data_IF_060050892373
#
_entry.id   IF_060050892373
#
_cell.length_a   1.000
_cell.length_b   1.000
_cell.length_c   1.000
_cell.angle_alpha   90.00
_cell.angle_beta   90.00
_cell.angle_gamma   90.00
#
_symmetry.space_group_name_H-M   'P 1'
#
loop_
_entity.id
_entity.type
_entity.pdbx_description
1 polymer ?
#
# COMPACT_ATOMS: atom_id res chain seq x y z
N UNK A 1 68.49 -53.61 5.69
CA UNK A 1 67.53 -55.16 6.33
C UNK A 1 66.18 -54.90 5.27
N UNK A 2 66.18 -54.99 3.68
CA UNK A 2 65.10 -56.56 3.80
C UNK A 2 64.17 -56.99 4.80
N UNK A 3 62.77 -57.04 4.23
CA UNK A 3 61.69 -57.70 4.66
C UNK A 3 60.42 -56.87 4.14
N UNK A 4 59.86 -57.05 3.61
CA UNK A 4 58.53 -58.50 3.04
C UNK A 4 57.27 -58.12 4.05
N UNK A 5 56.11 -58.62 4.22
CA UNK A 5 55.46 -59.03 2.74
C UNK A 5 53.88 -58.47 3.49
N UNK A 6 53.10 -58.69 2.35
CA UNK A 6 51.68 -59.47 2.55
C UNK A 6 50.57 -58.83 3.25
N UNK A 7 49.93 -58.58 2.28
CA UNK A 7 48.09 -58.66 2.11
C UNK A 7 47.38 -59.23 3.11
N UNK A 8 46.24 -58.01 2.96
CA UNK A 8 44.26 -59.03 3.64
C UNK A 8 43.98 -57.43 2.72
N UNK A 9 42.83 -58.63 1.99
CA UNK A 9 41.85 -58.25 1.24
C UNK A 9 40.83 -58.29 2.28
N UNK A 10 39.52 -56.88 2.00
CA UNK A 10 38.24 -57.58 2.70
C UNK A 10 37.67 -56.44 1.90
N UNK A 11 35.99 -56.67 1.36
CA UNK A 11 35.52 -55.89 0.83
C UNK A 11 34.97 -54.79 1.46
N UNK A 12 34.30 -54.17 0.82
CA UNK A 12 33.25 -52.73 1.09
C UNK A 12 32.31 -53.64 2.20
N UNK A 13 32.53 -52.70 3.19
CA UNK A 13 30.93 -52.96 4.12
C UNK A 13 29.97 -51.88 3.70
N UNK A 14 28.51 -52.53 3.25
CA UNK A 14 27.52 -51.89 3.27
C UNK A 14 27.08 -50.75 4.71
N UNK A 15 26.65 -49.75 4.33
CA UNK A 15 26.73 -48.76 5.26
C UNK A 15 24.84 -49.14 5.60
N UNK A 16 24.76 -49.07 6.87
CA UNK A 16 23.18 -48.98 7.03
C UNK A 16 22.34 -47.61 7.25
N UNK A 17 21.20 -47.40 7.27
CA UNK A 17 20.59 -45.93 6.91
C UNK A 17 21.13 -45.57 7.94
N UNK A 18 21.00 -43.55 7.68
CA UNK A 18 21.25 -42.64 8.43
C UNK A 18 20.21 -42.78 9.82
N UNK A 19 20.45 -42.43 10.97
CA UNK A 19 19.60 -41.59 11.91
C UNK A 19 19.01 -40.10 11.18
N UNK A 20 17.76 -40.24 10.68
CA UNK A 20 16.90 -38.85 10.87
C UNK A 20 16.30 -38.54 11.97
N UNK A 21 17.15 -37.18 12.38
CA UNK A 21 17.01 -36.46 13.91
C UNK A 21 15.20 -36.49 13.55
N UNK A 22 14.15 -36.82 14.36
CA UNK A 22 12.88 -36.20 14.53
C UNK A 22 12.84 -34.87 15.33
N UNK A 23 12.55 -33.95 14.12
CA UNK A 23 11.57 -32.23 14.34
C UNK A 23 10.82 -32.75 15.03
N UNK A 24 10.65 -32.48 15.59
CA UNK A 24 8.92 -32.41 16.49
C UNK A 24 8.46 -30.88 16.18
N UNK A 25 7.16 -31.26 15.45
CA UNK A 25 6.51 -30.03 15.57
C UNK A 25 6.74 -28.34 15.72
N UNK A 26 6.64 -28.19 14.52
CA UNK A 26 6.63 -26.75 13.81
C UNK A 26 5.08 -25.97 14.75
N UNK A 27 5.17 -25.87 15.85
CA UNK A 27 3.85 -25.13 16.22
C UNK A 27 4.70 -23.60 15.32
N UNK A 28 3.81 -22.90 14.64
CA UNK A 28 3.87 -21.89 14.20
C UNK A 28 3.49 -20.69 15.55
N UNK A 29 5.07 -20.41 15.97
CA UNK A 29 5.09 -19.40 16.75
C UNK A 29 4.85 -18.01 16.08
N UNK A 30 3.76 -17.36 16.50
CA UNK A 30 3.67 -15.59 16.04
C UNK A 30 4.75 -15.38 16.54
N UNK A 31 5.91 -14.82 15.78
CA UNK A 31 6.57 -13.98 16.50
C UNK A 31 5.94 -12.81 15.90
N UNK A 32 5.64 -12.40 16.68
CA UNK A 32 5.60 -10.94 17.64
C UNK A 32 7.37 -10.18 17.53
N UNK A 33 7.30 -9.77 16.65
CA UNK A 33 8.68 -8.87 16.22
C UNK A 33 8.05 -7.53 17.21
N UNK A 34 8.64 -7.87 18.82
CA UNK A 34 8.89 -6.47 19.23
C UNK A 34 9.37 -5.23 18.59
N UNK A 35 8.52 -4.57 17.76
CA UNK A 35 9.03 -2.63 17.72
C UNK A 35 9.35 -2.15 18.56
N UNK A 36 10.45 -2.18 18.99
CA UNK A 36 11.30 -1.26 19.57
C UNK A 36 10.78 -0.05 19.10
N UNK A 37 9.62 0.73 19.62
CA UNK A 37 9.65 2.35 19.54
C UNK A 37 10.69 2.34 20.10
N UNK A 38 11.55 2.87 18.58
CA UNK A 38 12.45 4.19 19.19
C UNK A 38 11.91 5.38 20.02
N UNK A 39 11.45 5.77 20.73
CA UNK A 39 10.93 6.94 21.06
C UNK A 39 11.82 8.19 20.53
N UNK A 40 10.79 8.57 20.10
CA UNK A 40 11.06 10.03 19.09
C UNK A 40 10.46 10.78 20.47
N UNK A 41 10.87 11.19 21.03
CA UNK A 41 11.36 12.05 21.98
C UNK A 41 10.55 13.69 20.87
N UNK A 42 9.32 13.54 20.35
CA UNK A 42 8.41 14.96 20.24
C UNK A 42 8.37 15.56 21.24
N UNK A 43 8.67 16.40 22.01
CA UNK A 43 8.23 17.24 23.28
C UNK A 43 6.87 16.81 23.17
N UNK A 44 6.54 16.09 23.81
CA UNK A 44 4.57 15.93 24.27
C UNK A 44 4.76 17.37 24.61
N UNK A 45 4.32 17.95 24.15
CA UNK A 45 2.80 19.61 24.46
C UNK A 45 1.30 18.39 24.68
N UNK A 46 1.76 17.85 26.11
CA UNK A 46 0.44 17.06 26.54
C UNK A 46 -0.51 18.47 26.49
N UNK A 47 -1.04 18.60 25.17
CA UNK A 47 -1.74 19.37 24.89
C UNK A 47 -3.27 18.83 26.41
N UNK A 48 -3.16 19.68 27.52
CA UNK A 48 -4.32 19.00 28.49
C UNK A 48 -5.70 18.66 27.95
N UNK A 49 -6.20 18.18 28.37
CA UNK A 49 -7.77 17.82 27.49
C UNK A 49 -8.35 19.23 27.73
N UNK A 50 -8.07 19.82 26.82
CA UNK A 50 -9.33 20.91 26.46
C UNK A 50 -10.35 20.76 26.83
N UNK A 51 -10.65 21.29 28.22
CA UNK A 51 -12.19 22.12 28.47
C UNK A 51 -12.73 22.56 27.73
N UNK A 52 -13.71 22.45 27.24
CA UNK A 52 -14.86 23.15 25.96
C UNK A 52 -14.05 23.98 26.14
N UNK A 53 -13.53 24.67 24.61
CA UNK A 53 -12.63 25.57 24.23
C UNK A 53 -13.53 26.94 24.04
N UNK A 54 -13.67 27.32 25.12
CA UNK A 54 -14.62 28.92 25.36
C UNK A 54 -14.22 29.81 24.40
N UNK A 55 -14.96 29.87 23.72
CA UNK A 55 -14.70 30.84 22.08
C UNK A 55 -14.81 32.42 22.08
N UNK A 56 -14.20 33.64 21.76
CA UNK A 56 -14.30 34.48 22.17
C UNK A 56 -15.96 34.93 21.38
N UNK A 57 -16.46 36.04 21.97
CA UNK A 57 -17.87 36.30 21.53
C UNK A 57 -17.54 37.85 21.39
N UNK A 58 -18.85 38.21 20.04
CA UNK A 58 -18.85 39.35 19.57
C UNK A 58 -18.23 39.89 20.99
N UNK A 59 -19.26 40.12 22.02
CA UNK A 59 -19.47 40.79 23.75
C UNK A 59 -17.95 40.78 24.36
N UNK A 60 -17.18 40.18 24.04
CA UNK A 60 -16.18 40.31 24.32
C UNK A 60 -14.97 41.08 23.18
N UNK A 61 -14.76 40.82 22.20
CA UNK A 61 -14.34 41.96 20.84
C UNK A 61 -14.87 43.36 21.38
N UNK A 62 -16.16 43.41 21.28
CA UNK A 62 -16.91 44.76 21.54
C UNK A 62 -15.94 45.66 22.97
N UNK A 63 -16.06 44.94 23.82
CA UNK A 63 -16.00 45.27 25.30
C UNK A 63 -14.09 45.41 25.21
N UNK A 64 -13.19 44.74 24.39
CA UNK A 64 -12.11 45.02 24.17
C UNK A 64 -11.52 46.40 23.43
N UNK A 65 -12.58 46.89 22.70
CA UNK A 65 -12.36 48.07 21.72
C UNK A 65 -11.11 49.31 22.63
N UNK A 66 -12.43 49.36 23.86
CA UNK A 66 -11.97 50.76 24.38
C UNK A 66 -10.41 50.61 25.58
N UNK A 67 -9.76 49.49 25.14
CA UNK A 67 -8.93 49.68 25.91
C UNK A 67 -7.46 48.83 25.13
N UNK A 68 -6.43 49.54 25.10
CA UNK A 68 -5.59 48.89 24.27
C UNK A 68 -4.92 47.77 24.57
N UNK A 69 -5.07 47.61 25.63
CA UNK A 69 -4.18 46.43 26.16
C UNK A 69 -5.10 45.24 26.70
N UNK A 70 -6.66 45.54 26.15
CA UNK A 70 -7.56 45.09 26.21
C UNK A 70 -7.62 44.34 24.80
N UNK A 71 -7.90 45.34 23.84
CA UNK A 71 -7.43 44.63 22.53
C UNK A 71 -6.57 43.77 21.75
N UNK A 72 -5.10 44.11 22.36
CA UNK A 72 -4.06 43.01 22.16
C UNK A 72 -4.15 41.58 22.66
N UNK A 73 -5.00 41.94 24.06
CA UNK A 73 -5.30 40.03 24.91
C UNK A 73 -6.59 39.23 24.08
N UNK A 74 -7.78 39.94 23.49
CA UNK A 74 -8.22 39.25 22.54
C UNK A 74 -8.26 38.64 21.29
N UNK A 75 -7.22 40.27 20.61
CA UNK A 75 -6.87 39.77 19.94
C UNK A 75 -5.94 37.77 19.25
N UNK A 76 -5.08 38.20 20.71
CA UNK A 76 -4.65 36.63 21.33
C UNK A 76 -5.19 35.27 21.12
N UNK A 77 -6.61 36.09 22.02
CA UNK A 77 -7.42 34.53 22.48
C UNK A 77 -7.88 34.27 21.26
N UNK A 78 -8.47 35.33 20.23
CA UNK A 78 -9.17 34.85 18.63
C UNK A 78 -7.92 34.07 17.78
N UNK A 79 -6.84 34.42 17.66
CA UNK A 79 -5.66 34.03 17.10
C UNK A 79 -5.50 32.38 17.68
N UNK A 80 -5.60 31.93 18.49
CA UNK A 80 -5.65 31.07 19.50
C UNK A 80 -6.71 30.59 19.06
N UNK A 81 -7.92 30.62 19.16
CA UNK A 81 -9.33 29.84 18.68
C UNK A 81 -8.68 29.21 17.27
N UNK A 82 -8.58 30.50 16.44
CA UNK A 82 -7.80 29.56 15.02
C UNK A 82 -7.30 28.96 14.93
N UNK A 83 -6.09 29.12 15.31
CA UNK A 83 -5.24 27.31 15.75
C UNK A 83 -5.67 26.15 16.29
N UNK A 84 -6.79 26.57 17.13
CA UNK A 84 -7.07 25.32 17.96
C UNK A 84 -8.68 24.67 16.45
N UNK A 85 -8.97 25.36 16.27
CA UNK A 85 -9.91 25.15 15.25
C UNK A 85 -9.62 24.47 13.92
N UNK A 86 -8.40 24.87 13.38
CA UNK A 86 -7.31 24.19 12.21
C UNK A 86 -7.03 23.29 12.67
N UNK A 87 -6.44 22.71 13.85
CA UNK A 87 -6.00 21.47 14.46
C UNK A 87 -6.52 20.98 14.65
N UNK A 88 -8.18 21.23 14.94
CA UNK A 88 -9.09 19.94 15.12
C UNK A 88 -9.50 19.27 13.79
N UNK A 89 -9.77 20.17 13.04
CA UNK A 89 -9.68 19.69 11.25
C UNK A 89 -8.44 18.66 11.05
N UNK A 90 -7.24 19.57 11.30
CA UNK A 90 -6.30 18.29 10.90
C UNK A 90 -6.08 17.23 11.24
N UNK A 91 -6.36 16.94 12.30
CA UNK A 91 -6.19 15.38 13.14
C UNK A 91 -7.13 14.60 12.84
N UNK A 92 -8.53 15.25 12.54
CA UNK A 92 -9.85 14.80 11.73
C UNK A 92 -9.24 14.35 10.66
N UNK A 93 -9.04 14.97 9.50
CA UNK A 93 -8.53 14.52 8.39
C UNK A 93 -7.20 13.30 8.46
N UNK A 94 -6.27 13.60 9.19
CA UNK A 94 -5.81 12.51 9.37
C UNK A 94 -6.20 10.98 9.76
N UNK A 95 -6.76 10.81 10.59
CA UNK A 95 -7.54 9.95 10.96
C UNK A 95 -8.35 9.02 10.13
N UNK A 96 -8.95 10.11 8.90
CA UNK A 96 -9.59 9.75 8.06
C UNK A 96 -8.69 8.96 6.91
N UNK A 97 -7.52 9.91 6.85
CA UNK A 97 -6.68 9.28 5.78
C UNK A 97 -6.02 7.94 6.42
N UNK A 98 -5.77 7.57 7.60
CA UNK A 98 -4.92 6.57 8.01
C UNK A 98 -6.11 5.36 7.60
N UNK A 99 -7.71 5.51 8.46
CA UNK A 99 -8.30 4.96 7.69
C UNK A 99 -8.88 4.41 6.64
N UNK A 100 -8.78 5.17 5.58
CA UNK A 100 -8.47 5.09 4.45
C UNK A 100 -7.34 4.27 3.99
N UNK A 101 -6.26 4.37 4.32
CA UNK A 101 -5.07 3.46 3.75
C UNK A 101 -4.91 1.73 4.32
N UNK A 102 -5.61 1.80 5.55
CA UNK A 102 -6.16 0.69 5.90
C UNK A 102 -7.27 -0.18 5.43
N UNK A 103 -8.18 0.65 4.65
CA UNK A 103 -9.05 0.31 3.64
C UNK A 103 -8.51 -0.19 2.76
N UNK A 104 -7.79 0.13 2.24
CA UNK A 104 -6.78 -0.11 0.68
C UNK A 104 -5.78 -1.21 1.34
N UNK A 105 -5.62 -1.46 2.61
CA UNK A 105 -4.51 -2.63 1.72
C UNK A 105 -5.05 -3.59 2.49
N UNK A 106 -6.48 -3.52 3.21
CA UNK A 106 -7.13 -4.92 3.41
C UNK A 106 -7.72 -5.38 2.17
N UNK A 107 -8.57 -4.02 0.99
CA UNK A 107 -9.06 -4.32 -0.40
C UNK A 107 -7.78 -5.50 -1.43
N UNK A 108 -6.43 -4.65 -1.27
CA UNK A 108 -5.39 -5.55 -1.81
C UNK A 108 -4.95 -7.03 -1.29
N UNK A 109 -5.09 -6.94 -0.10
CA UNK A 109 -4.97 -8.28 0.60
C UNK A 109 -6.37 -9.21 0.40
N UNK A 110 -7.49 -8.63 0.10
CA UNK A 110 -8.49 -9.82 -0.54
C UNK A 110 -8.13 -9.88 -2.15
N UNK A 111 -8.07 -9.01 -2.69
CA UNK A 111 -7.65 -9.22 -4.03
C UNK A 111 -6.77 -10.29 -4.21
N UNK A 112 -5.52 -10.27 -3.61
CA UNK A 112 -4.72 -11.64 -3.75
C UNK A 112 -4.85 -12.68 -3.24
N UNK A 113 -5.52 -12.71 -2.10
CA UNK A 113 -6.23 -14.17 -1.38
C UNK A 113 -7.32 -14.09 -2.41
N UNK A 114 -8.54 -13.50 -3.27
CA UNK A 114 -9.25 -13.82 -4.38
C UNK A 114 -8.23 -14.48 -5.44
N UNK A 115 -7.06 -13.79 -5.86
CA UNK A 115 -6.43 -14.67 -7.53
C UNK A 115 -5.96 -15.95 -6.50
N UNK A 116 -5.49 -16.07 -5.32
CA UNK A 116 -5.00 -17.56 -4.72
C UNK A 116 -6.22 -18.46 -4.73
N UNK A 117 -7.18 -18.41 -3.71
CA UNK A 117 -8.18 -19.18 -3.77
C UNK A 117 -8.59 -19.25 -5.79
N UNK A 118 -8.79 -18.68 -6.33
CA UNK A 118 -9.21 -19.08 -8.11
C UNK A 118 -8.44 -20.33 -8.23
N UNK A 119 -6.92 -19.69 -8.10
CA UNK A 119 -5.88 -20.53 -8.49
C UNK A 119 -5.66 -21.67 -8.53
N UNK A 120 -6.17 -21.79 -6.96
CA UNK A 120 -6.41 -23.18 -6.30
C UNK A 120 -7.18 -23.98 -6.71
N UNK A 121 -8.39 -23.80 -6.52
CA UNK A 121 -9.62 -24.12 -7.19
C UNK A 121 -9.57 -24.94 -8.49
N UNK A 122 -8.81 -23.91 -9.68
CA UNK A 122 -9.16 -24.02 -10.97
C UNK A 122 -7.66 -25.68 -11.35
N UNK A 123 -6.83 -25.76 -10.39
CA UNK A 123 -6.13 -26.50 -10.23
C UNK A 123 -6.86 -27.83 -9.84
N UNK A 124 -7.42 -27.40 -8.31
CA UNK A 124 -8.23 -28.45 -7.76
C UNK A 124 -9.22 -29.24 -9.06
N UNK A 125 -9.77 -28.55 -9.94
CA UNK A 125 -10.84 -28.85 -10.74
C UNK A 125 -9.90 -29.73 -12.19
N UNK A 126 -8.95 -29.54 -12.74
CA UNK A 126 -8.02 -29.79 -13.74
C UNK A 126 -7.23 -31.22 -12.62
N UNK A 127 -7.15 -31.05 -11.52
CA UNK A 127 -6.86 -32.51 -11.07
C UNK A 127 -7.69 -34.07 -10.87
N UNK A 128 -9.01 -33.10 -10.15
CA UNK A 128 -10.25 -33.75 -10.40
C UNK A 128 -10.84 -34.34 -11.87
N UNK A 129 -10.59 -33.57 -12.62
CA UNK A 129 -10.51 -34.18 -14.20
C UNK A 129 -9.74 -35.18 -14.74
N UNK A 130 -8.34 -35.05 -14.20
CA UNK A 130 -7.22 -36.00 -14.55
C UNK A 130 -7.57 -37.69 -13.60
N UNK A 131 -7.78 -37.57 -12.58
CA UNK A 131 -8.18 -38.43 -11.12
C UNK A 131 -9.56 -39.12 -12.15
N UNK A 132 -10.61 -38.49 -12.66
CA UNK A 132 -11.51 -39.28 -13.34
C UNK A 132 -11.22 -39.83 -14.45
N UNK A 133 -10.54 -39.43 -15.30
CA UNK A 133 -9.50 -40.21 -16.78
C UNK A 133 -9.03 -40.86 -16.06
N UNK A 134 -8.30 -41.02 -15.21
CA UNK A 134 -7.23 -42.34 -14.51
C UNK A 134 -8.24 -43.38 -14.17
N UNK A 135 -9.00 -43.51 -13.05
CA UNK A 135 -10.11 -43.86 -12.86
C UNK A 135 -11.00 -44.90 -14.02
N UNK A 136 -11.33 -44.01 -15.07
CA UNK A 136 -12.05 -44.63 -16.30
C UNK A 136 -11.10 -45.43 -16.88
N UNK A 137 -9.58 -45.23 -17.19
CA UNK A 137 -8.75 -46.33 -17.92
C UNK A 137 -8.65 -47.04 -16.70
N UNK A 138 -8.64 -47.52 -15.84
CA UNK A 138 -8.28 -48.70 -14.31
C UNK A 138 -9.59 -49.63 -14.31
N UNK A 139 -10.91 -48.67 -14.63
CA UNK A 139 -11.79 -49.32 -14.87
C UNK A 139 -12.43 -50.04 -16.09
N UNK A 140 -12.01 -49.53 -17.65
CA UNK A 140 -12.15 -50.12 -17.91
C UNK A 140 -10.86 -51.53 -18.74
N UNK A 141 -9.85 -51.15 -18.00
CA UNK A 141 -8.55 -52.35 -18.27
C UNK A 141 -9.23 -53.45 -17.06
N UNK A 142 -9.63 -53.39 -16.25
CA UNK A 142 -10.46 -54.14 -15.22
C UNK A 142 -11.24 -54.96 -15.57
N UNK A 143 -12.30 -54.41 -16.97
CA UNK A 143 -13.40 -54.58 -17.44
C UNK A 143 -13.47 -55.42 -18.67
N UNK A 144 -11.95 -55.16 -19.06
CA UNK A 144 -11.66 -56.06 -20.14
C UNK A 144 -10.18 -57.30 -19.65
N UNK A 145 -10.04 -56.92 -18.61
CA UNK A 145 -9.60 -58.44 -17.59
C UNK A 145 -10.65 -59.11 -17.23
N UNK A 146 -11.77 -58.61 -16.76
CA UNK A 146 -12.72 -59.98 -16.37
C UNK A 146 -13.69 -60.58 -17.68
N UNK A 147 -13.69 -59.44 -18.52
CA UNK A 147 -14.87 -59.97 -20.01
C UNK A 147 -13.72 -60.91 -20.70
N UNK A 148 -12.78 -61.11 -21.18
CA UNK A 148 -11.59 -62.13 -21.08
C UNK A 148 -11.32 -63.38 -20.63
N UNK A 149 -11.68 -63.41 -19.50
CA UNK A 149 -11.53 -64.39 -18.64
C UNK A 149 -10.20 -65.50 -18.39
N UNK A 150 -9.10 -64.18 -18.82
CA UNK A 150 -8.46 -64.72 -19.20
C UNK A 150 -7.24 -65.90 -18.35
N UNK A 151 -7.89 -65.93 -17.20
CA UNK A 151 -6.96 -66.92 -16.16
C UNK A 151 -7.34 -67.99 -16.66
N UNK A 152 -8.15 -68.65 -16.57
CA UNK A 152 -8.81 -69.79 -17.44
C UNK A 152 -8.48 -70.16 -18.78
N UNK A 153 -8.48 -69.14 -19.74
CA UNK A 153 -7.80 -69.67 -21.04
C UNK A 153 -6.47 -69.25 -21.11
N UNK A 154 -5.50 -67.99 -20.25
CA UNK A 154 -4.43 -68.35 -20.68
C UNK A 154 -3.73 -69.98 -19.71
N UNK A 155 -3.96 -70.34 -18.83
CA UNK A 155 -4.07 -71.02 -17.99
C UNK A 155 -3.85 -72.30 -18.60
N UNK A 156 -5.00 -72.56 -19.34
CA UNK A 156 -5.25 -73.64 -20.36
C UNK A 156 -3.46 -73.84 -21.78
N UNK A 157 -3.87 -72.37 -22.30
CA UNK A 157 -2.88 -72.38 -23.00
C UNK A 157 -1.15 -72.41 -22.98
N UNK A 158 -0.86 -72.28 -21.90
CA UNK A 158 0.50 -72.17 -20.95
C UNK A 158 0.32 -73.33 -20.66
N UNK A 159 -0.57 -74.10 -20.18
CA UNK A 159 -0.22 -75.91 -20.10
C UNK A 159 -0.45 -76.78 -21.21
N UNK A 160 -0.74 -76.22 -22.20
CA UNK A 160 -0.74 -77.00 -23.45
C UNK A 160 0.44 -76.79 -24.44
N UNK A 161 1.27 -75.50 -24.28
CA UNK A 161 2.59 -75.22 -25.18
C UNK A 161 3.22 -76.20 -24.93
N UNK A 162 3.93 -76.40 -26.36
CA UNK A 162 4.52 -77.73 -26.93
C UNK A 162 5.64 -76.99 -27.31
N UNK A 163 5.87 -75.59 -27.49
CA UNK A 163 7.23 -74.65 -27.62
C UNK A 163 7.54 -74.57 -26.47
N UNK A 164 8.62 -74.20 -25.99
CA UNK A 164 9.84 -73.06 -24.97
C UNK A 164 9.39 -71.98 -25.37
N UNK A 165 10.13 -71.49 -26.64
CA UNK A 165 9.87 -70.08 -27.14
C UNK A 165 8.81 -69.50 -26.86
N UNK A 166 7.61 -70.03 -26.76
CA UNK A 166 6.46 -69.40 -27.10
C UNK A 166 5.79 -69.29 -25.90
N UNK A 167 6.23 -70.35 -24.76
CA UNK A 167 6.21 -70.06 -23.32
C UNK A 167 6.18 -68.77 -22.65
N UNK A 168 8.11 -68.44 -22.63
CA UNK A 168 8.78 -67.32 -22.29
C UNK A 168 8.32 -66.11 -23.30
N UNK A 169 7.46 -65.88 -24.27
CA UNK A 169 7.15 -64.67 -24.95
C UNK A 169 5.50 -64.68 -24.09
N UNK A 170 4.73 -65.75 -23.88
CA UNK A 170 3.41 -65.95 -23.24
C UNK A 170 3.76 -65.00 -21.57
N UNK A 171 4.63 -65.25 -20.89
CA UNK A 171 5.05 -65.38 -19.59
C UNK A 171 5.24 -63.97 -19.65
N UNK A 172 6.57 -63.28 -20.60
CA UNK A 172 6.65 -62.15 -20.58
C UNK A 172 5.38 -61.02 -21.08
N UNK A 173 4.56 -61.55 -21.92
CA UNK A 173 3.15 -60.50 -22.32
C UNK A 173 2.64 -60.75 -20.53
N UNK A 174 2.44 -61.24 -20.00
CA UNK A 174 1.97 -61.50 -18.37
C UNK A 174 2.91 -60.42 -17.58
N UNK A 175 4.03 -60.20 -17.29
CA UNK A 175 4.61 -59.72 -16.60
C UNK A 175 4.17 -58.42 -17.23
N UNK A 176 4.17 -57.90 -18.10
CA UNK A 176 3.86 -56.24 -18.64
C UNK A 176 2.76 -56.29 -18.64
N UNK A 177 1.96 -56.64 -18.87
CA UNK A 177 0.24 -56.57 -18.35
C UNK A 177 -0.02 -56.35 -16.92
N UNK A 178 0.66 -57.05 -16.01
CA UNK A 178 1.00 -57.19 -14.58
C UNK A 178 1.28 -55.66 -14.31
N UNK A 179 2.14 -55.43 -14.85
CA UNK A 179 3.15 -53.76 -14.73
C UNK A 179 2.28 -52.93 -14.97
N UNK A 180 1.91 -53.10 -16.35
CA UNK A 180 0.78 -52.07 -17.16
C UNK A 180 -0.70 -52.10 -15.77
N UNK A 181 -1.28 -53.07 -15.49
CA UNK A 181 -1.79 -52.54 -14.20
C UNK A 181 -1.52 -52.04 -12.96
N UNK A 182 -0.68 -52.65 -12.61
CA UNK A 182 -0.20 -51.75 -11.24
C UNK A 182 0.15 -50.65 -11.58
N UNK A 183 0.69 -50.40 -12.91
CA UNK A 183 1.16 -48.95 -13.27
C UNK A 183 -0.50 -47.67 -13.14
N UNK A 184 -1.42 -48.48 -14.06
CA UNK A 184 -2.65 -47.91 -13.93
C UNK A 184 -3.27 -47.56 -12.73
N UNK A 185 -3.12 -48.86 -11.99
CA UNK A 185 -3.91 -48.48 -10.34
C UNK A 185 -3.16 -47.54 -9.79
N UNK A 186 -1.85 -47.35 -9.92
CA UNK A 186 -1.28 -46.78 -9.07
C UNK A 186 -1.25 -45.28 -9.51
N UNK A 187 -1.69 -45.44 -10.83
CA UNK A 187 -2.07 -43.38 -11.49
C UNK A 187 -3.01 -43.20 -11.04
N UNK A 188 -3.87 -43.94 -10.90
CA UNK A 188 -5.24 -43.67 -10.29
C UNK A 188 -4.90 -43.52 -8.75
N UNK A 189 -4.50 -43.78 -8.19
CA UNK A 189 -4.38 -43.87 -6.91
C UNK A 189 -3.80 -42.20 -6.64
N UNK A 190 -2.47 -42.04 -7.01
CA UNK A 190 -1.47 -40.62 -7.60
C UNK A 190 -2.58 -39.81 -7.56
N UNK A 191 -3.16 -39.55 -8.58
CA UNK A 191 -4.47 -38.72 -9.20
C UNK A 191 -5.13 -38.25 -8.08
N UNK A 192 -5.99 -39.29 -7.93
CA UNK A 192 -7.03 -39.17 -6.92
C UNK A 192 -6.69 -38.10 -5.29
N UNK A 193 -5.61 -39.17 -5.11
CA UNK A 193 -4.89 -38.04 -4.08
C UNK A 193 -4.36 -37.33 -4.01
N UNK A 194 -3.68 -36.39 -5.31
CA UNK A 194 -3.52 -35.31 -5.75
C UNK A 194 -4.68 -34.19 -6.23
N UNK A 195 -5.45 -34.90 -6.73
CA UNK A 195 -7.51 -33.66 -6.51
C UNK A 195 -7.75 -33.65 -5.10
N UNK A 196 -7.73 -34.82 -4.52
CA UNK A 196 -7.86 -34.27 -2.67
C UNK A 196 -6.99 -33.26 -1.91
N UNK A 197 -5.88 -33.48 -2.33
CA UNK A 197 -5.28 -32.17 -1.81
C UNK A 197 -5.35 -31.00 -1.94
N UNK A 198 -5.54 -31.03 -3.46
CA UNK A 198 -5.67 -29.54 -4.11
C UNK A 198 -7.10 -28.89 -3.48
N UNK A 199 -7.71 -30.03 -3.55
CA UNK A 199 -9.61 -29.31 -2.70
C UNK A 199 -9.43 -29.21 -1.45
N UNK A 200 -8.63 -29.43 -0.91
CA UNK A 200 -8.33 -29.27 0.63
C UNK A 200 -7.86 -27.51 0.60
N UNK A 201 -6.49 -27.40 -0.43
CA UNK A 201 -5.59 -26.18 -0.05
C UNK A 201 -6.82 -25.26 -0.92
N UNK A 202 -7.34 -25.46 -1.92
CA UNK A 202 -8.90 -24.79 -2.53
C UNK A 202 -10.12 -23.95 -1.05
N UNK A 203 -10.26 -25.07 -0.59
CA UNK A 203 -11.08 -24.82 0.32
C UNK A 203 -10.27 -23.81 1.94
N UNK A 204 -9.54 -24.20 1.99
CA UNK A 204 -8.58 -23.33 3.34
C UNK A 204 -8.23 -21.83 2.57
N UNK A 205 -7.78 -21.99 1.18
CA UNK A 205 -7.70 -20.13 0.27
C UNK A 205 -9.26 -19.70 0.20
N UNK A 206 -10.88 -20.59 0.28
CA UNK A 206 -11.54 -19.58 -0.38
C UNK A 206 -11.96 -19.34 1.65
N UNK A 207 -11.70 -20.25 2.44
CA UNK A 207 -11.78 -19.51 3.58
C UNK A 207 -11.35 -18.55 4.04
N UNK A 208 -9.77 -18.27 3.88
CA UNK A 208 -8.70 -17.14 4.34
C UNK A 208 -9.41 -16.00 3.10
N UNK A 209 -9.44 -16.59 1.78
CA UNK A 209 -10.79 -14.94 1.32
C UNK A 209 -12.03 -14.64 1.85
N UNK A 210 -12.89 -15.68 2.10
CA UNK A 210 -13.81 -15.04 2.90
C UNK A 210 -13.68 -14.27 4.28
N UNK A 211 -12.55 -14.56 5.32
CA UNK A 211 -12.41 -14.12 6.37
C UNK A 211 -11.43 -12.27 6.00
N UNK A 212 -10.83 -12.59 4.98
CA UNK A 212 -10.16 -11.21 4.62
C UNK A 212 -11.69 -9.86 4.10
N UNK A 213 -12.47 -10.95 3.45
CA UNK A 213 -13.60 -10.14 2.43
C UNK A 213 -14.35 -9.62 4.12
N UNK A 214 -14.49 -10.26 5.10
CA UNK A 214 -14.94 -9.49 6.19
C UNK A 214 -14.40 -8.73 6.95
N UNK A 215 -13.31 -8.64 6.75
CA UNK A 215 -12.04 -7.54 7.06
C UNK A 215 -12.19 -6.41 6.02
N UNK A 216 -12.24 -6.32 5.11
CA UNK A 216 -12.50 -5.44 3.98
C UNK A 216 -13.33 -4.83 4.05
N UNK A 217 -14.47 -5.30 4.63
CA UNK A 217 -15.80 -4.65 4.89
C UNK A 217 -16.34 -3.99 5.99
N UNK A 218 -15.35 -4.06 7.08
CA UNK A 218 -14.86 -3.89 8.34
C UNK A 218 -14.28 -2.44 8.29
N UNK A 219 -13.16 -2.55 8.01
CA UNK A 219 -11.90 -1.36 7.38
C UNK A 219 -12.70 -0.51 6.54
N UNK A 220 -13.16 -0.57 5.15
CA UNK A 220 -14.36 0.01 4.45
C UNK A 220 -15.17 1.09 5.71
N UNK A 221 -15.79 0.62 6.06
CA UNK A 221 -17.24 0.85 6.79
C UNK A 221 -16.59 2.05 7.82
N UNK A 222 -14.89 1.72 8.55
CA UNK A 222 -14.41 2.78 9.40
C UNK A 222 -14.24 3.68 8.14
N UNK A 223 -13.29 3.85 7.53
CA UNK A 223 -13.00 4.68 6.63
C UNK A 223 -13.84 5.61 5.96
N UNK A 224 -15.22 5.33 5.58
CA UNK A 224 -16.47 6.22 5.36
C UNK A 224 -16.77 6.58 6.40
N UNK A 225 -16.73 6.12 7.74
CA UNK A 225 -17.01 7.20 9.27
C UNK A 225 -16.00 7.59 9.58
N UNK A 226 -14.91 7.98 9.33
CA UNK A 226 -13.70 8.83 9.71
C UNK A 226 -13.95 9.68 8.71
N UNK A 227 -14.00 9.43 7.51
CA UNK A 227 -14.26 10.72 6.88
C UNK A 227 -15.43 11.60 6.80
N UNK A 228 -16.95 10.58 6.92
CA UNK A 228 -17.91 11.64 7.39
C UNK A 228 -17.59 12.34 8.69
N UNK A 229 -16.23 12.21 9.70
CA UNK A 229 -16.26 13.12 10.81
C UNK A 229 -15.17 14.31 9.89
N UNK A 230 -14.30 13.62 9.63
CA UNK A 230 -13.32 14.99 8.65
C UNK A 230 -14.18 15.93 8.38
N UNK A 231 -14.90 15.20 6.77
CA UNK A 231 -15.75 16.28 6.65
C UNK A 231 -16.71 17.11 7.35
N UNK A 232 -17.22 16.82 8.61
CA UNK A 232 -18.01 17.36 9.51
C UNK A 232 -17.03 18.28 10.21
N UNK A 233 -15.68 18.22 10.50
CA UNK A 233 -14.90 18.84 11.38
C UNK A 233 -14.92 19.82 10.08
N UNK A 234 -14.24 20.15 9.41
CA UNK A 234 -13.96 20.71 8.47
C UNK A 234 -15.35 21.78 7.84
N UNK A 235 -16.22 21.54 7.84
CA UNK A 235 -17.67 22.38 7.66
C UNK A 235 -17.80 23.11 8.98
N UNK A 236 -17.68 22.40 10.40
CA UNK A 236 -17.28 23.20 11.42
C UNK A 236 -15.89 24.26 11.49
N UNK A 237 -15.11 23.91 11.53
CA UNK A 237 -13.79 25.12 11.11
C UNK A 237 -14.10 26.12 10.11
N UNK A 238 -14.56 25.87 8.80
CA UNK A 238 -15.38 26.97 7.73
C UNK A 238 -16.22 28.09 8.62
N UNK A 239 -17.26 27.57 9.27
CA UNK A 239 -18.00 28.26 10.12
C UNK A 239 -17.03 29.04 10.99
N UNK A 240 -16.52 28.88 11.95
CA UNK A 240 -15.59 29.30 13.20
C UNK A 240 -14.80 29.86 12.64
N UNK A 241 -13.96 29.99 11.82
CA UNK A 241 -12.91 30.70 10.90
C UNK A 241 -13.54 31.96 10.50
N UNK A 242 -14.83 31.74 9.64
CA UNK A 242 -15.31 33.04 9.12
C UNK A 242 -15.75 33.70 10.33
N UNK A 243 -16.07 33.28 11.50
CA UNK A 243 -16.87 34.10 12.32
C UNK A 243 -15.19 34.94 13.24
N UNK A 244 -14.32 34.10 13.65
CA UNK A 244 -13.07 34.28 14.02
C UNK A 244 -12.58 35.60 13.51
N UNK A 245 -12.19 35.42 11.73
CA UNK A 245 -11.57 36.54 11.04
C UNK A 245 -12.45 37.78 10.97
N UNK A 246 -13.96 37.20 10.81
CA UNK A 246 -14.65 38.74 11.49
C UNK A 246 -14.25 39.75 12.34
N UNK A 247 -14.07 38.95 13.62
CA UNK A 247 -13.77 39.32 14.72
C UNK A 247 -12.83 40.23 14.65
N UNK A 248 -11.10 39.39 14.07
CA UNK A 248 -9.83 39.76 14.38
C UNK A 248 -10.03 41.21 13.56
N UNK A 249 -10.85 40.95 12.06
CA UNK A 249 -10.68 42.42 11.29
C UNK A 249 -11.24 43.42 11.68
N UNK A 250 -12.49 43.24 12.62
CA UNK A 250 -13.03 44.50 13.63
C UNK A 250 -11.82 44.89 14.84
N UNK A 251 -11.13 44.07 15.32
CA UNK A 251 -10.43 44.43 16.47
C UNK A 251 -9.23 45.17 15.57
N UNK A 252 -8.61 44.88 14.31
CA UNK A 252 -7.57 45.21 13.84
C UNK A 252 -7.81 46.12 12.69
N UNK A 253 -8.85 46.77 13.07
CA UNK A 253 -9.11 48.02 11.65
C UNK A 253 -9.09 47.02 10.40
N UNK A 254 -9.31 46.49 9.74
CA UNK A 254 -8.78 45.54 8.55
C UNK A 254 -10.11 44.72 7.99
N UNK A 255 -9.86 44.03 6.99
CA UNK A 255 -10.64 42.94 6.39
C UNK A 255 -10.65 41.61 6.79
N UNK A 256 -11.47 41.04 6.81
CA UNK A 256 -11.37 39.41 7.09
C UNK A 256 -10.38 38.51 6.18
N UNK A 257 -10.53 39.26 5.45
CA UNK A 257 -10.05 38.34 3.94
C UNK A 257 -8.26 39.13 3.77
N UNK A 258 -8.48 40.05 4.76
CA UNK A 258 -6.45 40.88 5.00
C UNK A 258 -6.22 39.68 5.59
N UNK A 259 -6.71 39.54 6.98
CA UNK A 259 -6.23 38.63 7.91
C UNK A 259 -6.39 37.63 7.87
N UNK A 260 -7.09 37.11 7.06
CA UNK A 260 -7.32 35.46 6.46
C UNK A 260 -5.96 35.10 5.66
N UNK A 261 -5.24 35.97 4.74
CA UNK A 261 -4.36 36.06 3.93
C UNK A 261 -3.41 36.45 4.89
N UNK A 262 -2.87 37.33 5.71
CA UNK A 262 -2.01 37.55 6.74
C UNK A 262 -1.88 36.50 7.90
N UNK A 263 -2.64 35.49 7.99
CA UNK A 263 -2.47 34.39 8.94
C UNK A 263 -1.89 33.09 8.14
N UNK A 264 -2.59 32.93 6.75
CA UNK A 264 -1.91 32.18 6.02
C UNK A 264 -0.67 32.41 5.69
N UNK A 265 -0.26 33.50 5.65
CA UNK A 265 1.38 33.54 4.96
C UNK A 265 2.00 33.22 6.43
N UNK A 266 1.54 33.97 7.52
CA UNK A 266 2.29 33.50 9.10
C UNK A 266 2.61 32.13 8.74
N UNK A 267 1.59 31.38 8.68
CA UNK A 267 1.55 29.70 9.02
C UNK A 267 2.46 28.97 7.80
N UNK A 268 2.72 29.54 6.58
CA UNK A 268 3.55 29.16 5.74
C UNK A 268 5.27 29.55 6.26
N UNK A 269 5.35 30.77 6.60
CA UNK A 269 6.77 31.07 6.77
C UNK A 269 7.18 30.24 7.87
N UNK A 270 6.03 29.93 9.22
CA UNK A 270 6.70 29.22 10.45
C UNK A 270 6.69 27.85 10.08
N UNK A 271 5.76 27.25 9.24
CA UNK A 271 6.38 25.73 8.60
C UNK A 271 7.59 26.19 7.64
N UNK A 272 7.96 27.02 7.07
CA UNK A 272 9.29 26.71 6.40
C UNK A 272 10.76 27.14 7.48
N UNK A 273 10.28 27.68 8.79
CA UNK A 273 11.29 27.69 9.70
C UNK A 273 11.44 26.59 10.55
N UNK A 274 10.17 25.95 10.80
CA UNK A 274 10.19 24.52 11.69
C UNK A 274 10.74 23.46 10.78
N UNK A 275 10.30 23.63 9.75
CA UNK A 275 11.37 22.48 8.53
C UNK A 275 12.53 22.87 7.77
N UNK A 276 13.18 23.96 7.97
CA UNK A 276 14.89 24.36 8.38
C UNK A 276 15.20 23.90 8.91
N UNK A 277 14.65 24.08 10.43
CA UNK A 277 14.75 23.47 12.02
C UNK A 277 15.27 22.10 12.06
N UNK A 278 14.41 21.25 11.59
CA UNK A 278 14.17 19.74 11.21
C UNK A 278 15.13 19.42 10.19
N UNK A 279 15.41 19.94 8.71
CA UNK A 279 16.70 19.64 8.22
C UNK A 279 17.99 19.99 8.72
N UNK A 280 18.16 20.83 9.41
CA UNK A 280 19.03 21.58 10.15
C UNK A 280 19.60 20.19 11.08
N UNK A 281 18.90 19.99 12.18
CA UNK A 281 19.07 19.14 13.24
C UNK A 281 19.03 17.45 12.46
N UNK A 282 18.67 17.25 11.33
CA UNK A 282 18.76 15.77 10.57
C UNK A 282 20.06 15.50 9.80
N UNK A 283 20.58 17.10 9.15
CA UNK A 283 21.87 17.14 8.71
C UNK A 283 23.44 17.35 9.66
N UNK A 284 22.70 17.96 11.13
CA UNK A 284 23.75 17.55 12.25
C UNK A 284 23.60 16.09 12.91
N UNK A 285 22.45 15.49 12.66
CA UNK A 285 22.16 14.04 13.20
C UNK A 285 23.39 12.96 12.14
N UNK A 286 23.16 13.63 10.95
CA UNK A 286 23.69 12.97 9.59
C UNK A 286 25.34 13.46 9.75
N UNK A 287 25.46 14.26 10.33
CA UNK A 287 26.96 14.71 10.31
C UNK A 287 27.86 14.01 11.77
N UNK A 288 26.82 14.04 12.77
CA UNK A 288 27.71 13.16 13.78
C UNK A 288 27.26 11.45 13.45
N UNK A 289 26.80 11.06 12.40
CA UNK A 289 26.62 9.71 12.43
C UNK A 289 27.74 8.97 11.17
N UNK A 290 28.22 10.25 10.53
CA UNK A 290 29.55 10.10 8.87
C UNK A 290 31.03 9.47 10.18
N UNK A 291 30.63 9.03 11.11
CA UNK A 291 32.33 7.87 11.94
C UNK A 291 31.87 6.82 11.99
N UNK A 292 31.07 6.01 11.01
CA UNK A 292 30.53 4.89 10.95
C UNK A 292 29.67 4.12 9.80
N UNK A 293 30.23 3.52 8.52
CA UNK A 293 29.58 2.36 7.74
C UNK A 293 28.03 2.82 7.59
N UNK A 294 27.88 3.08 5.67
CA UNK A 294 27.14 3.06 4.79
C UNK A 294 26.32 1.72 4.70
N UNK A 295 25.21 1.30 4.34
CA UNK A 295 24.39 0.61 3.61
C UNK A 295 22.85 0.67 4.37
N UNK A 296 22.17 1.16 2.84
CA UNK A 296 20.73 0.88 2.90
C UNK A 296 19.86 1.41 3.58
N UNK A 297 18.86 2.02 3.19
CA UNK A 297 17.40 2.62 4.00
C UNK A 297 16.16 2.06 3.42
N UNK A 298 15.30 1.31 3.74
CA UNK A 298 13.89 1.09 2.95
C UNK A 298 13.17 1.80 3.18
N UNK A 299 12.49 2.60 2.14
CA UNK A 299 11.17 3.54 2.61
C UNK A 299 10.21 2.67 2.24
N UNK A 300 9.16 2.00 2.77
CA UNK A 300 7.84 1.96 2.51
C UNK A 300 7.35 3.26 2.90
N UNK A 301 6.54 3.54 1.89
CA UNK A 301 5.15 4.77 1.51
C UNK A 301 4.06 3.99 1.36
N UNK A 302 3.27 4.14 2.10
CA UNK A 302 1.31 3.59 2.22
C UNK A 302 0.87 4.28 0.64
N UNK A 303 0.31 3.28 -0.24
CA UNK A 303 -0.37 3.14 -1.63
C UNK A 303 -1.76 4.25 -1.54
N UNK A 304 -1.44 5.00 -2.55
CA UNK A 304 -2.68 6.37 -2.79
C UNK A 304 -3.50 5.41 -4.39
N UNK A 305 -3.64 4.42 -4.13
CA UNK A 305 -4.74 3.64 -5.08
C UNK A 305 -6.88 4.65 -4.43
N UNK A 306 -7.52 5.63 -5.01
CA UNK A 306 -8.48 5.64 -5.09
C UNK A 306 -8.96 7.04 -5.02
N UNK A 307 -7.97 8.06 -4.89
CA UNK A 307 -8.70 9.84 -5.91
C UNK A 307 -8.39 9.81 -7.05
N UNK A 308 -9.81 10.04 -7.81
CA UNK A 308 -9.69 10.87 -8.96
C UNK A 308 -10.07 11.98 -9.60
N UNK A 309 -9.44 12.91 -9.44
CA UNK A 309 -9.33 14.36 -9.26
C UNK A 309 -9.57 14.38 -11.02
N UNK A 310 -10.80 15.12 -11.29
CA UNK A 310 -11.02 15.57 -12.75
C UNK A 310 -9.91 16.63 -13.08
N UNK A 311 -9.17 16.19 -14.38
CA UNK A 311 -8.22 17.25 -15.01
C UNK A 311 -9.08 19.04 -15.35
N UNK A 312 -10.33 18.79 -15.50
CA UNK A 312 -10.81 19.59 -16.23
C UNK A 312 -11.55 20.80 -15.25
N UNK A 313 -11.57 20.07 -13.90
CA UNK A 313 -11.90 20.97 -12.49
C UNK A 313 -11.09 21.50 -11.89
N UNK A 314 -9.63 20.82 -12.27
CA UNK A 314 -8.11 21.50 -11.95
C UNK A 314 -8.00 22.26 -12.46
N UNK A 315 -8.13 22.53 -13.96
CA UNK A 315 -7.71 23.28 -14.94
C UNK A 315 -8.58 24.38 -14.33
N UNK A 316 -9.86 24.53 -14.35
CA UNK A 316 -10.89 25.48 -14.03
C UNK A 316 -10.56 26.17 -13.32
N UNK A 317 -10.18 25.44 -11.66
CA UNK A 317 -9.68 26.46 -10.56
C UNK A 317 -8.37 27.14 -10.61
N UNK A 318 -7.44 26.34 -11.18
CA UNK A 318 -6.15 27.39 -12.01
C UNK A 318 -6.24 28.67 -12.68
N UNK A 319 -7.62 28.40 -13.62
CA UNK A 319 -7.42 29.19 -14.29
C UNK A 319 -8.32 30.75 -13.39
N UNK A 320 -9.02 30.33 -12.86
CA UNK A 320 -9.73 31.29 -12.09
C UNK A 320 -8.67 32.41 -10.64
N UNK A 321 -7.79 31.18 -10.37
CA UNK A 321 -6.87 31.86 -9.42
C UNK A 321 -5.52 32.25 -10.32
N UNK A 322 -5.47 32.76 -11.41
CA UNK A 322 -4.27 33.46 -11.88
C UNK A 322 -4.44 34.80 -11.48
N UNK A 323 -5.47 35.21 -11.43
CA UNK A 323 -6.19 36.95 -11.44
C UNK A 323 -5.73 37.01 -9.60
N UNK A 324 -5.76 36.26 -9.00
CA UNK A 324 -4.90 36.34 -7.45
C UNK A 324 -3.82 36.80 -7.16
N UNK A 325 -2.87 36.34 -8.53
CA UNK A 325 -1.58 36.34 -8.54
C UNK A 325 -1.19 37.68 -9.33
N UNK A 326 -1.72 38.37 -10.23
CA UNK A 326 -1.89 39.27 -10.52
C UNK A 326 -1.46 38.85 -12.13
N UNK A 327 -1.77 37.55 -12.73
CA UNK A 327 -1.38 37.17 -14.05
C UNK A 327 -2.61 37.15 -14.61
N UNK A 328 -2.27 37.87 -16.04
CA UNK A 328 -3.70 37.71 -17.12
C UNK A 328 -3.88 36.11 -17.65
N UNK A 329 -4.76 36.04 -18.63
CA UNK A 329 -5.14 34.83 -19.29
C UNK A 329 -3.67 34.15 -20.02
N UNK A 330 -3.31 35.09 -20.78
CA UNK A 330 -2.00 34.78 -21.24
C UNK A 330 -1.23 33.37 -20.59
N UNK A 331 -1.33 33.50 -18.83
CA UNK A 331 -0.44 32.97 -18.47
C UNK A 331 -0.74 31.50 -19.02
N UNK A 332 -2.07 30.94 -18.60
CA UNK A 332 -2.65 30.05 -18.52
C UNK A 332 -2.51 28.80 -19.46
N UNK A 333 -2.16 28.95 -20.97
CA UNK A 333 -1.44 28.00 -21.84
C UNK A 333 -0.05 27.55 -20.79
N UNK A 334 0.95 28.61 -20.70
CA UNK A 334 2.01 27.75 -19.71
C UNK A 334 1.77 27.23 -18.75
N UNK A 335 0.62 27.51 -18.07
CA UNK A 335 0.37 27.16 -16.88
C UNK A 335 -0.09 25.47 -16.91
N UNK A 336 -1.03 25.19 -18.04
CA UNK A 336 -1.04 24.19 -19.02
C UNK A 336 -0.53 23.20 -19.38
N UNK A 337 0.66 23.75 -20.24
CA UNK A 337 1.86 22.58 -20.55
C UNK A 337 2.38 22.28 -19.72
N UNK A 338 2.81 23.24 -18.34
CA UNK A 338 4.04 22.95 -17.12
C UNK A 338 3.57 21.51 -16.49
N UNK A 339 2.14 22.02 -15.94
CA UNK A 339 1.05 21.02 -14.90
C UNK A 339 0.82 19.68 -15.79
N UNK A 340 0.34 19.39 -17.25
CA UNK A 340 0.27 18.43 -17.74
C UNK A 340 1.61 17.55 -18.18
N UNK A 341 2.67 18.42 -18.20
CA UNK A 341 4.05 17.86 -17.94
C UNK A 341 4.53 17.14 -16.92
N UNK A 342 4.07 17.56 -16.07
CA UNK A 342 4.21 17.34 -14.41
C UNK A 342 3.44 15.89 -14.39
N UNK A 343 2.36 16.17 -14.16
CA UNK A 343 1.97 15.33 -13.51
C UNK A 343 -0.03 14.86 -14.60
N UNK A 344 0.56 15.09 -15.63
CA UNK A 344 -1.00 15.25 -16.01
C UNK A 344 -2.34 16.16 -15.03
N UNK A 345 -2.28 16.99 -14.48
CA UNK A 345 -3.09 17.57 -13.75
C UNK A 345 -4.01 16.46 -12.70
N UNK A 346 -3.39 15.05 -12.04
CA UNK A 346 -3.54 14.36 -11.37
C UNK A 346 -2.99 14.97 -10.15
N UNK A 347 -3.83 14.92 -9.15
CA UNK A 347 -3.53 15.08 -7.49
C UNK A 347 -2.60 13.77 -6.58
N UNK A 348 -2.80 12.90 -7.38
CA UNK A 348 -2.72 11.68 -6.88
C UNK A 348 -1.34 11.12 -7.40
N UNK A 349 -0.47 12.32 -8.55
CA UNK A 349 0.60 11.66 -9.49
C UNK A 349 1.50 11.81 -8.64
N UNK A 350 1.82 10.42 -8.32
CA UNK A 350 3.67 10.14 -7.67
C UNK A 350 4.40 10.02 -8.72
N UNK A 351 5.91 10.29 -8.56
CA UNK A 351 6.65 9.70 -8.99
C UNK A 351 7.47 9.11 -7.93
N UNK A 352 7.72 7.69 -8.65
CA UNK A 352 8.38 6.89 -7.62
C UNK A 352 9.65 6.57 -7.67
N UNK A 353 10.96 7.61 -8.06
CA UNK A 353 11.85 7.30 -8.37
C UNK A 353 12.43 8.32 -7.54
N UNK A 354 11.88 9.96 -7.68
CA UNK A 354 11.97 11.38 -7.38
C UNK A 354 11.45 11.38 -6.05
N UNK A 355 10.30 11.31 -5.70
CA UNK A 355 8.92 11.77 -4.58
C UNK A 355 8.30 12.07 -4.96
N UNK A 356 8.40 13.43 -5.57
CA UNK A 356 7.44 14.23 -6.40
C UNK A 356 5.97 13.76 -6.39
N UNK A 357 5.40 14.91 -5.99
CA UNK A 357 3.65 14.34 -5.58
C UNK A 357 2.88 15.80 -6.09
N UNK A 358 1.80 15.20 -6.68
CA UNK A 358 0.54 16.23 -6.92
C UNK A 358 0.39 16.42 -8.24
N UNK A 359 -0.15 18.20 -8.36
CA UNK A 359 -0.18 18.43 -9.88
C UNK A 359 1.01 19.22 -10.23
N UNK A 360 1.51 19.21 -9.08
CA UNK A 360 3.03 20.64 -9.29
C UNK A 360 4.11 19.86 -9.10
N UNK A 361 4.16 18.54 -9.03
CA UNK A 361 4.94 17.59 -8.82
C UNK A 361 6.27 17.94 -7.26
N UNK A 362 5.64 18.65 -6.41
CA UNK A 362 6.28 18.93 -5.14
C UNK A 362 7.19 18.14 -5.07
N UNK A 363 8.72 18.67 -4.57
CA UNK A 363 9.56 17.81 -4.25
C UNK A 363 10.16 18.16 -2.76
N UNK A 364 10.06 17.69 -1.80
CA UNK A 364 9.49 17.19 -1.04
C UNK A 364 7.68 16.84 -1.37
N UNK A 365 6.91 16.36 -1.27
CA UNK A 365 5.98 16.00 -1.64
C UNK A 365 4.80 16.77 -0.64
N UNK A 366 5.99 16.68 0.75
CA UNK A 366 5.64 17.31 2.26
C UNK A 366 5.22 18.64 2.13
N UNK A 367 5.70 19.43 1.25
CA UNK A 367 5.85 20.86 1.20
C UNK A 367 4.26 21.26 0.57
N UNK A 368 3.64 20.62 0.32
CA UNK A 368 2.34 21.25 -0.27
C UNK A 368 1.05 20.92 0.73
N UNK A 369 1.72 20.85 2.09
CA UNK A 369 1.24 20.43 3.58
C UNK A 369 1.06 22.39 3.66
N UNK A 370 1.46 22.85 3.20
CA UNK A 370 1.24 24.31 3.83
C UNK A 370 0.29 25.28 3.30
N UNK A 371 -0.35 24.69 1.93
CA UNK A 371 -1.61 25.56 1.45
C UNK A 371 -2.31 24.85 2.00
N UNK A 372 -2.30 23.69 2.58
CA UNK A 372 -3.66 23.05 3.28
C UNK A 372 -3.65 21.49 3.79
N UNK A 373 -4.22 21.55 5.37
CA UNK A 373 -3.91 20.22 5.42
C UNK A 373 -4.77 18.35 4.47
N UNK A 374 -5.24 19.10 3.35
CA UNK A 374 -5.58 18.59 2.45
C UNK A 374 -5.29 18.12 1.12
N UNK A 375 -3.90 18.52 0.83
CA UNK A 375 -2.67 18.73 0.12
C UNK A 375 -2.73 17.03 -0.49
N UNK A 376 -2.55 16.53 -0.17
CA UNK A 376 -3.05 14.91 -0.73
C UNK A 376 -3.74 14.90 -2.03
N UNK A 377 -5.03 14.78 -1.49
CA UNK A 377 -6.34 14.76 -2.05
C UNK A 377 -7.13 15.46 -3.02
N UNK A 378 -6.68 17.01 -2.16
CA UNK A 378 -7.06 18.13 -2.63
C UNK A 378 -6.56 19.18 -3.84
N UNK A 379 -6.99 18.98 -5.36
CA UNK A 379 -6.11 19.72 -6.10
C UNK A 379 -6.44 21.34 -6.01
N UNK A 380 -7.32 21.61 -5.56
CA UNK A 380 -7.35 23.25 -5.16
C UNK A 380 -5.82 23.69 -4.44
N UNK A 381 -5.86 22.65 -3.35
CA UNK A 381 -4.83 23.11 -2.15
C UNK A 381 -3.48 22.61 -3.12
N UNK A 382 -3.37 22.08 -4.30
CA UNK A 382 -1.88 21.43 -5.12
C UNK A 382 -1.81 22.79 -5.45
N UNK A 383 -2.59 23.00 -6.41
CA UNK A 383 -2.61 24.31 -7.24
C UNK A 383 -2.71 25.93 -6.52
N UNK A 384 -3.26 26.23 -5.12
CA UNK A 384 -2.96 27.39 -4.64
C UNK A 384 -1.38 27.54 -4.30
N UNK A 385 -0.71 25.82 -3.70
CA UNK A 385 0.66 25.61 -3.50
C UNK A 385 1.67 26.07 -4.71
N UNK A 386 1.26 25.13 -5.77
CA UNK A 386 1.93 25.62 -6.67
C UNK A 386 2.14 26.96 -7.78
N UNK A 387 0.70 27.79 -7.42
CA UNK A 387 0.69 28.95 -8.20
C UNK A 387 1.74 30.09 -6.74
N UNK A 388 1.56 29.60 -5.97
CA UNK A 388 2.20 30.65 -5.03
C UNK A 388 3.90 30.05 -4.83
N UNK A 389 4.33 29.03 -5.53
CA UNK A 389 5.77 28.40 -6.09
C UNK A 389 6.18 29.15 -6.95
N UNK A 390 5.08 29.37 -8.17
CA UNK A 390 5.57 29.63 -9.71
C UNK A 390 5.99 30.81 -9.32
N UNK A 391 4.83 31.78 -8.19
CA UNK A 391 5.70 33.38 -8.25
C UNK A 391 6.39 33.67 -7.35
N UNK A 392 7.10 32.68 -6.15
CA UNK A 392 8.22 33.26 -5.77
C UNK A 392 9.05 32.98 -6.65
N UNK A 393 9.65 31.79 -6.96
CA UNK A 393 10.77 31.06 -7.73
C UNK A 393 10.72 31.33 -8.90
N UNK A 394 9.73 32.09 -10.01
CA UNK A 394 10.16 32.31 -11.45
C UNK A 394 8.95 33.43 -11.69
N UNK A 395 8.38 33.88 -11.34
CA UNK A 395 7.56 35.28 -11.19
C UNK A 395 6.53 35.44 -11.88
N UNK A 396 6.56 34.43 -12.67
CA UNK A 396 4.35 33.79 -13.34
C UNK A 396 5.14 32.40 -14.32
N UNK A 397 4.03 31.88 -14.65
CA UNK A 397 3.63 30.48 -15.42
C UNK A 397 4.58 30.25 -17.07
N UNK A 398 4.68 31.53 -17.14
CA UNK A 398 5.34 31.74 -18.17
C UNK A 398 6.96 31.48 -18.28
N UNK A 399 7.27 32.41 -17.04
CA UNK A 399 8.65 32.27 -16.62
C UNK A 399 8.89 30.69 -16.07
N UNK A 400 8.02 30.09 -15.82
CA UNK A 400 8.02 28.82 -15.08
C UNK A 400 8.83 28.01 -16.23
N UNK A 401 7.83 27.70 -17.18
CA UNK A 401 7.90 27.27 -18.31
C UNK A 401 8.98 27.33 -19.57
N UNK A 402 9.21 28.49 -19.37
CA UNK A 402 10.68 28.62 -20.17
C UNK A 402 12.09 28.26 -19.37
N UNK A 403 12.03 28.44 -18.41
CA UNK A 403 12.76 27.97 -17.91
C UNK A 403 12.77 26.44 -17.64
N UNK A 404 11.96 25.63 -17.45
CA UNK A 404 11.71 24.41 -17.59
C UNK A 404 12.55 24.28 -19.46
N UNK A 405 11.77 24.60 -20.08
CA UNK A 405 12.25 24.52 -21.72
C UNK A 405 13.77 25.08 -21.98
N UNK A 406 14.32 25.53 -21.09
CA UNK A 406 16.19 25.83 -21.21
C UNK A 406 17.24 24.84 -20.33
N UNK A 407 16.85 24.13 -19.34
CA UNK A 407 17.21 23.27 -18.61
C UNK A 407 17.65 22.17 -19.57
N UNK A 408 19.21 21.59 -19.77
CA UNK A 408 19.54 20.60 -20.75
C UNK A 408 20.37 19.63 -19.84
N UNK A 409 19.95 17.96 -19.97
CA UNK A 409 19.42 17.14 -20.92
C UNK A 409 17.77 17.44 -20.73
N UNK A 410 17.49 17.94 -21.67
CA UNK A 410 15.64 17.79 -21.56
C UNK A 410 15.10 16.54 -21.23
N UNK A 411 14.69 16.24 -20.12
CA UNK A 411 14.68 14.82 -19.28
C UNK A 411 13.04 14.19 -19.70
N UNK A 412 13.49 13.49 -20.99
CA UNK A 412 12.38 13.13 -21.71
C UNK A 412 12.87 11.74 -23.28
#
# INVERSE_FOLDING_TARGET
MRGEAARRNAGPRVAAPGDVPRRTGARRALLVAGVLVGALLVPAVTAAPSSATEYPTWQDVERAKGDEQAKQAEVTKVRAALRAVQADAAETSQAALEAAADAAAAEADLTEATRTATGLQAQADEASATAERARTRAGQLAADLYRDGSTDQMTTRIATADDPEQLLYQLGALDQLSTTWDGVMDEAEVAAGTASALHDQAARAEHERASLAAAAETTASTARAAKRRADAAVARTRSHSDELYAQLAELEDSTAETQRRYEVGQAVAAQAAAQAAAARAAAEAAARSASGAATSSDNAYPSTDGVTVDPAAAQAYAHSALGSHGWGDDQFGCLVSLWTQESGWRANALNSSSGAYGIPQALPASKLAAAGADWRTNAETQIDWGLAYIQDRYGSPCGAWDHEMSVDPHWY
#
